data_IF_032492750692
#
_entry.id   IF_032492750692
#
_cell.length_a   1.000
_cell.length_b   1.000
_cell.length_c   1.000
_cell.angle_alpha   90.00
_cell.angle_beta   90.00
_cell.angle_gamma   90.00
#
_symmetry.space_group_name_H-M   'P 1'
#
loop_
_entity.id
_entity.type
_entity.pdbx_description
1 polymer ?
#
# COMPACT_ATOMS: atom_id res chain seq x y z
N UNK A 1 48.50 53.19 -20.61
CA UNK A 1 47.98 51.80 -21.59
C UNK A 1 46.90 51.14 -20.55
N UNK A 2 45.53 50.92 -21.16
CA UNK A 2 44.56 50.72 -20.45
C UNK A 2 43.80 49.62 -20.36
N UNK A 3 44.31 48.94 -19.42
CA UNK A 3 44.02 47.23 -19.08
C UNK A 3 42.43 47.12 -18.90
N UNK A 4 41.84 46.40 -19.49
CA UNK A 4 40.10 46.24 -19.80
C UNK A 4 40.21 44.80 -18.67
N UNK A 5 39.86 45.12 -17.59
CA UNK A 5 38.66 43.65 -16.61
C UNK A 5 37.97 43.34 -17.64
N UNK A 6 37.81 42.34 -18.09
CA UNK A 6 36.65 41.20 -18.56
C UNK A 6 36.13 40.67 -17.17
N UNK A 7 34.72 41.43 -16.78
CA UNK A 7 34.00 40.66 -16.03
C UNK A 7 33.18 39.07 -16.78
N UNK A 8 33.28 38.11 -16.21
CA UNK A 8 33.17 36.92 -16.14
C UNK A 8 31.98 36.77 -15.61
N UNK A 9 30.86 36.42 -15.64
CA UNK A 9 29.40 36.41 -14.89
C UNK A 9 29.25 34.76 -15.28
N UNK A 10 29.33 34.54 -13.59
CA UNK A 10 28.91 32.96 -13.62
C UNK A 10 27.25 32.92 -13.69
N UNK A 11 26.76 32.29 -14.67
CA UNK A 11 25.40 31.97 -14.16
C UNK A 11 25.15 30.88 -13.73
N UNK A 12 24.92 30.67 -12.39
CA UNK A 12 24.28 29.66 -11.39
C UNK A 12 23.09 29.23 -12.40
N UNK A 13 22.93 28.29 -12.67
CA UNK A 13 22.08 27.21 -13.20
C UNK A 13 21.48 26.86 -11.86
N UNK A 14 19.91 27.02 -11.40
CA UNK A 14 19.40 26.00 -10.54
C UNK A 14 18.82 24.78 -11.05
N UNK A 15 19.58 24.10 -10.99
CA UNK A 15 18.39 22.72 -11.17
C UNK A 15 18.14 22.80 -10.36
N UNK A 16 16.59 23.13 -10.40
CA UNK A 16 15.32 22.57 -9.32
C UNK A 16 15.18 20.76 -10.04
N UNK A 17 15.49 20.03 -9.02
CA UNK A 17 15.06 18.36 -9.04
C UNK A 17 13.41 18.26 -8.60
N UNK A 18 12.79 18.79 -9.56
CA UNK A 18 11.83 18.22 -9.32
C UNK A 18 11.42 16.84 -9.11
N UNK A 19 11.35 16.44 -8.02
CA UNK A 19 10.94 15.11 -7.52
C UNK A 19 9.70 14.49 -7.45
N UNK A 20 9.66 14.16 -9.03
CA UNK A 20 8.16 13.56 -9.26
C UNK A 20 7.61 12.56 -8.65
N UNK A 21 6.96 12.94 -7.92
CA UNK A 21 6.30 11.54 -7.01
C UNK A 21 5.52 10.78 -8.02
N UNK A 22 5.94 9.46 -8.29
CA UNK A 22 5.35 8.82 -9.10
C UNK A 22 4.28 8.18 -8.54
N UNK A 23 3.25 9.18 -8.90
CA UNK A 23 1.71 8.74 -8.69
C UNK A 23 1.39 7.21 -8.86
N UNK A 24 0.51 6.59 -7.67
CA UNK A 24 0.84 4.93 -7.49
C UNK A 24 -0.39 4.79 -9.14
N UNK A 25 -0.42 3.99 -9.91
CA UNK A 25 -1.28 3.16 -10.87
C UNK A 25 -2.59 3.29 -10.71
N UNK A 26 -3.27 4.33 -11.00
CA UNK A 26 -4.68 4.00 -10.79
C UNK A 26 -6.00 4.23 -11.77
N UNK A 27 -7.19 3.95 -11.80
CA UNK A 27 -8.12 4.34 -12.87
C UNK A 27 -9.11 4.50 -11.85
N UNK A 28 -10.71 5.11 -12.51
CA UNK A 28 -12.19 5.16 -11.90
C UNK A 28 -12.59 3.71 -12.35
N UNK A 29 -13.30 2.83 -10.90
CA UNK A 29 -14.24 2.43 -10.88
C UNK A 29 -15.55 2.68 -11.95
N UNK A 30 -16.07 1.70 -12.32
CA UNK A 30 -17.25 1.77 -12.71
C UNK A 30 -18.25 2.59 -12.59
N UNK A 31 -18.06 2.30 -10.96
CA UNK A 31 -19.44 2.87 -9.81
C UNK A 31 -19.07 4.33 -9.92
N UNK A 32 -17.99 5.02 -10.31
CA UNK A 32 -17.87 6.54 -10.04
C UNK A 32 -16.88 6.90 -8.62
N UNK A 33 -17.67 6.13 -7.42
CA UNK A 33 -16.86 6.17 -6.19
C UNK A 33 -16.08 5.29 -5.34
N UNK A 34 -15.75 4.69 -6.35
CA UNK A 34 -14.35 4.10 -6.20
C UNK A 34 -13.25 4.21 -6.97
N UNK A 35 -11.72 3.82 -7.08
CA UNK A 35 -10.74 3.70 -7.79
C UNK A 35 -9.93 2.44 -7.64
N UNK A 36 -9.81 1.40 -9.00
CA UNK A 36 -9.23 0.78 -8.82
C UNK A 36 -7.58 0.85 -8.96
N UNK A 37 -6.82 0.29 -7.95
CA UNK A 37 -5.03 0.69 -7.99
C UNK A 37 -4.53 -0.60 -8.60
N UNK A 38 -3.38 -0.62 -9.07
CA UNK A 38 -2.75 -1.60 -8.98
C UNK A 38 -1.08 -1.09 -8.51
N UNK A 39 -0.45 -2.73 -7.91
CA UNK A 39 0.71 -2.87 -7.30
C UNK A 39 1.14 -3.72 -7.45
N UNK A 40 2.18 -3.99 -8.70
CA UNK A 40 3.41 -5.16 -9.01
C UNK A 40 1.91 -6.59 -9.26
N UNK A 41 0.63 -5.91 -10.45
CA UNK A 41 -0.04 -7.19 -10.54
C UNK A 41 -1.07 -7.33 -9.47
N UNK A 42 -1.13 -6.83 -8.30
CA UNK A 42 -2.45 -7.03 -7.52
C UNK A 42 -3.21 -5.72 -7.36
N UNK A 43 -4.51 -6.34 -8.18
CA UNK A 43 -5.43 -4.60 -8.59
C UNK A 43 -6.36 -4.89 -7.37
N UNK A 44 -6.90 -3.68 -6.65
CA UNK A 44 -7.89 -3.81 -5.67
C UNK A 44 -8.60 -2.38 -5.71
N UNK A 45 -10.43 -2.00 -5.34
CA UNK A 45 -10.68 -1.03 -5.50
C UNK A 45 -10.81 -0.38 -3.54
N UNK A 46 -10.37 1.22 -4.05
CA UNK A 46 -11.04 1.93 -2.77
C UNK A 46 -11.39 3.00 -3.05
N UNK A 47 -12.47 3.65 -1.92
CA UNK A 47 -12.64 5.08 -1.82
C UNK A 47 -12.06 6.02 -2.94
N UNK A 48 -12.97 6.70 -3.80
CA UNK A 48 -12.26 7.68 -5.00
C UNK A 48 -11.60 8.95 -4.45
N UNK A 49 -12.59 9.36 -2.81
CA UNK A 49 -12.02 10.57 -2.22
C UNK A 49 -11.15 10.18 -1.16
N UNK A 50 -10.17 8.81 -1.04
CA UNK A 50 -9.10 8.77 -0.15
C UNK A 50 -7.81 9.39 -1.05
N UNK A 51 -7.20 10.12 -0.35
CA UNK A 51 -5.69 11.00 -0.85
C UNK A 51 -4.75 9.81 -0.79
N UNK A 52 -4.51 9.47 -2.29
CA UNK A 52 -3.10 8.35 -2.74
C UNK A 52 -2.22 8.90 -2.50
N UNK A 53 -0.42 7.98 -1.62
CA UNK A 53 0.30 8.14 -2.79
C UNK A 53 1.30 6.75 -2.34
N UNK A 54 2.11 7.06 -3.54
CA UNK A 54 2.86 5.69 -3.74
C UNK A 54 3.77 5.71 -5.32
N UNK A 55 4.08 4.29 -4.73
CA UNK A 55 4.88 4.10 -6.92
C UNK A 55 4.20 2.74 -6.97
N UNK A 56 4.73 2.18 -8.42
CA UNK A 56 3.84 0.87 -8.94
C UNK A 56 4.30 -0.52 -7.56
N UNK A 57 5.31 -0.10 -6.85
CA UNK A 57 5.23 -1.55 -5.75
C UNK A 57 4.47 -0.96 -4.72
N UNK A 58 3.79 0.28 -3.70
CA UNK A 58 3.46 0.58 -2.95
C UNK A 58 2.52 1.63 -3.16
N UNK A 59 1.36 1.15 -2.60
CA UNK A 59 0.35 2.37 -2.10
C UNK A 59 0.13 2.87 -0.86
N UNK A 60 0.21 3.64 -0.65
CA UNK A 60 -0.65 4.22 0.98
C UNK A 60 -1.80 5.08 0.55
N UNK A 61 -3.28 5.09 0.99
CA UNK A 61 -4.07 5.98 0.97
C UNK A 61 -4.51 5.96 2.36
N UNK A 62 -5.38 7.14 2.15
CA UNK A 62 -5.46 8.04 3.52
C UNK A 62 -7.36 8.34 3.51
N UNK A 63 -7.96 8.17 4.36
CA UNK A 63 -9.81 8.56 4.18
C UNK A 63 -9.29 10.42 4.60
N UNK A 64 -10.02 11.26 4.02
CA UNK A 64 -9.92 11.97 4.19
C UNK A 64 -10.11 12.65 5.70
N UNK A 65 -10.87 12.70 7.13
CA UNK A 65 -10.67 12.53 8.00
C UNK A 65 -9.55 12.40 8.60
N UNK A 66 -8.62 11.30 8.07
CA UNK A 66 -7.69 10.54 8.76
C UNK A 66 -7.64 9.79 9.62
N UNK A 67 -8.93 9.07 9.48
CA UNK A 67 -9.61 8.10 10.50
C UNK A 67 -9.48 6.58 10.01
N UNK A 68 -8.77 6.65 8.78
CA UNK A 68 -8.13 5.23 8.50
C UNK A 68 -7.24 4.95 7.21
N UNK A 69 -6.53 3.81 7.31
CA UNK A 69 -5.44 3.50 6.44
C UNK A 69 -5.49 2.76 5.64
N UNK A 70 -5.08 2.76 4.18
CA UNK A 70 -5.02 1.32 3.88
C UNK A 70 -3.16 1.47 3.07
N UNK A 71 -2.45 0.67 3.22
CA UNK A 71 -1.26 0.23 2.91
C UNK A 71 -0.86 -1.00 2.25
N UNK A 72 -0.33 -1.05 0.43
CA UNK A 72 -0.54 -2.06 -0.07
C UNK A 72 0.93 -2.20 -0.70
N UNK A 73 1.75 -3.36 -0.13
CA UNK A 73 2.98 -3.28 -0.78
C UNK A 73 3.74 -4.68 -1.27
N UNK A 74 3.95 -4.41 -2.36
CA UNK A 74 4.83 -6.06 -3.06
C UNK A 74 6.30 -5.58 -2.88
N UNK A 75 6.77 -6.89 -2.77
CA UNK A 75 8.06 -7.13 -2.37
C UNK A 75 8.84 -8.24 -3.03
N UNK A 76 9.99 -8.19 -3.96
CA UNK A 76 10.13 -8.93 -4.69
C UNK A 76 10.59 -10.34 -3.73
N UNK A 77 10.42 -11.75 -3.64
CA UNK A 77 10.87 -12.88 -2.89
C UNK A 77 11.18 -13.88 -3.73
N UNK A 78 11.95 -14.21 -4.73
CA UNK A 78 12.67 -15.16 -5.04
C UNK A 78 12.39 -16.29 -4.78
N UNK A 79 11.71 -17.73 -5.25
CA UNK A 79 11.73 -19.33 -4.68
C UNK A 79 10.16 -19.41 -4.57
N UNK A 80 9.98 -20.59 -3.88
CA UNK A 80 8.55 -21.38 -3.63
C UNK A 80 7.70 -20.48 -2.50
N UNK A 81 6.41 -20.56 -3.21
CA UNK A 81 5.52 -19.53 -2.53
C UNK A 81 5.28 -20.65 -1.13
N UNK A 82 4.98 -21.53 -1.05
CA UNK A 82 5.10 -21.77 0.80
C UNK A 82 6.34 -21.17 1.68
N UNK A 83 7.38 -21.55 0.72
CA UNK A 83 8.79 -20.09 1.63
C UNK A 83 8.52 -19.02 1.72
N UNK A 84 8.09 -18.30 0.77
CA UNK A 84 7.64 -16.62 0.83
C UNK A 84 6.44 -17.02 1.67
N UNK A 85 5.19 -17.47 1.83
CA UNK A 85 4.13 -17.57 2.69
C UNK A 85 4.93 -17.53 4.08
N UNK A 86 5.50 -18.77 4.40
CA UNK A 86 6.09 -18.58 6.13
C UNK A 86 7.07 -17.61 5.83
N UNK A 87 7.79 -16.90 5.29
CA UNK A 87 8.51 -15.87 5.82
C UNK A 87 7.73 -14.44 5.76
N UNK A 88 6.50 -14.59 5.43
CA UNK A 88 5.50 -13.20 5.56
C UNK A 88 4.61 -13.60 6.80
N UNK A 89 4.26 -14.88 6.98
CA UNK A 89 4.00 -15.26 8.68
C UNK A 89 4.69 -14.67 9.84
N UNK A 90 5.92 -14.95 9.42
CA UNK A 90 7.37 -14.62 10.57
C UNK A 90 7.37 -13.34 10.39
N UNK A 91 7.23 -12.09 9.52
CA UNK A 91 7.16 -10.89 9.90
C UNK A 91 5.70 -10.03 10.15
N UNK A 92 4.82 -11.02 10.16
CA UNK A 92 3.39 -10.35 10.51
C UNK A 92 3.68 -10.63 12.49
N UNK A 93 4.39 -11.98 12.67
CA UNK A 93 4.28 -12.69 13.72
C UNK A 93 5.78 -11.12 14.62
N UNK A 94 6.91 -11.06 13.97
CA UNK A 94 7.06 -9.91 14.26
C UNK A 94 6.93 -8.60 14.79
N UNK A 95 6.01 -8.32 13.71
CA UNK A 95 5.36 -6.98 13.74
C UNK A 95 4.13 -7.06 14.70
N UNK A 96 3.86 -7.62 15.35
CA UNK A 96 2.33 -8.05 16.50
C UNK A 96 3.50 -7.82 17.69
N UNK A 97 4.61 -7.78 18.37
CA UNK A 97 5.10 -7.97 19.09
C UNK A 97 4.45 -6.77 20.29
N UNK A 98 4.16 -5.78 19.41
CA UNK A 98 3.67 -4.23 20.34
C UNK A 98 1.94 -4.18 20.44
N UNK A 99 1.57 -5.22 19.87
CA UNK A 99 0.12 -4.51 19.19
C UNK A 99 -0.93 -5.66 20.23
N UNK A 100 -1.88 -5.17 20.81
CA UNK A 100 -3.52 -5.86 21.55
C UNK A 100 -4.02 -6.67 20.96
N UNK A 101 -4.51 -7.83 21.60
CA UNK A 101 -5.69 -8.44 20.67
C UNK A 101 -5.36 -9.46 19.83
N UNK A 102 -4.17 -9.76 19.23
CA UNK A 102 -3.91 -10.16 18.47
C UNK A 102 -4.33 -10.98 18.06
N UNK A 103 -5.06 -11.47 16.84
CA UNK A 103 -5.53 -12.76 16.22
C UNK A 103 -4.86 -12.94 14.56
N UNK A 104 -4.42 -14.40 14.97
CA UNK A 104 -3.63 -14.58 13.01
C UNK A 104 -4.53 -16.23 12.49
N UNK A 105 -4.34 -15.95 11.78
CA UNK A 105 -5.55 -17.62 10.87
C UNK A 105 -4.93 -17.86 9.49
N UNK A 106 -4.65 -18.74 8.90
CA UNK A 106 -4.64 -18.90 7.61
C UNK A 106 -5.99 -18.75 6.54
N UNK A 107 -5.98 -17.86 5.82
CA UNK A 107 -6.90 -17.23 4.63
C UNK A 107 -6.83 -17.15 3.70
N UNK A 108 -7.75 -16.56 2.79
CA UNK A 108 -7.28 -16.62 1.01
C UNK A 108 -7.53 -15.18 1.09
N UNK A 109 -6.56 -14.16 -0.11
CA UNK A 109 -6.66 -12.72 -0.42
C UNK A 109 -6.43 -12.99 -1.80
N UNK A 110 -7.08 -12.09 -2.49
CA UNK A 110 -7.31 -12.23 -4.06
C UNK A 110 -7.30 -13.60 -5.18
N UNK A 111 -7.91 -14.37 -3.81
CA UNK A 111 -8.32 -16.28 -4.90
C UNK A 111 -6.83 -17.02 -4.46
N UNK A 112 -5.74 -16.41 -3.72
CA UNK A 112 -4.23 -17.09 -3.29
C UNK A 112 -4.66 -17.52 -1.70
N UNK A 113 -3.59 -18.86 -1.44
CA UNK A 113 -3.26 -18.65 0.44
C UNK A 113 -2.91 -17.50 0.60
N UNK A 114 -3.33 -17.05 1.54
CA UNK A 114 -3.03 -15.86 2.92
C UNK A 114 -2.88 -15.88 4.09
N UNK A 115 -2.12 -15.73 4.93
CA UNK A 115 -2.28 -15.49 6.55
C UNK A 115 -2.81 -13.86 6.65
N UNK A 116 -3.86 -14.20 7.37
CA UNK A 116 -4.87 -12.60 7.88
C UNK A 116 -4.18 -12.62 9.68
N UNK A 117 -4.37 -11.54 9.72
CA UNK A 117 -3.92 -11.25 11.43
C UNK A 117 -5.15 -9.83 11.44
N UNK A 118 -5.69 -9.87 13.02
CA UNK A 118 -6.44 -8.75 13.39
C UNK A 118 -5.58 -7.98 14.68
N UNK A 119 -5.60 -7.34 15.01
CA UNK A 119 -4.91 -6.54 16.08
C UNK A 119 -5.30 -5.01 16.88
N UNK A 120 -5.07 -5.12 17.61
CA UNK A 120 -5.35 -3.02 17.71
C UNK A 120 -3.65 -2.20 18.36
N UNK A 121 -3.97 -1.26 17.91
CA UNK A 121 -2.57 -0.21 19.03
C UNK A 121 -3.34 0.98 18.88
N UNK A 122 -3.04 1.38 20.16
CA UNK A 122 -3.16 2.93 20.39
C UNK A 122 -4.54 3.69 20.15
N UNK A 123 -5.25 3.11 20.17
CA UNK A 123 -7.04 3.02 19.41
C UNK A 123 -6.91 3.03 18.02
N UNK A 124 -6.37 2.41 17.51
CA UNK A 124 -6.57 1.91 16.14
C UNK A 124 -7.12 0.69 16.06
N UNK A 125 -7.83 0.22 15.48
CA UNK A 125 -8.10 -1.16 15.18
C UNK A 125 -7.45 -2.30 13.68
N UNK A 126 -6.35 -2.89 13.04
CA UNK A 126 -6.06 -3.19 12.35
C UNK A 126 -6.42 -4.91 11.76
N UNK A 127 -6.36 -4.71 10.06
CA UNK A 127 -6.66 -6.10 9.17
C UNK A 127 -5.26 -5.94 8.46
N UNK A 128 -4.59 -6.96 8.40
CA UNK A 128 -3.37 -7.49 7.75
C UNK A 128 -3.41 -8.84 7.34
N UNK A 129 -2.96 -8.67 5.85
CA UNK A 129 -3.25 -9.71 4.63
C UNK A 129 -1.36 -9.72 4.06
N UNK A 130 -1.23 -11.55 4.49
CA UNK A 130 -0.19 -11.36 3.11
C UNK A 130 -0.61 -12.55 2.43
N UNK A 131 0.06 -12.72 1.10
CA UNK A 131 -0.31 -13.09 0.29
C UNK A 131 1.13 -13.43 -0.79
N UNK A 132 1.47 -14.36 -1.61
CA UNK A 132 2.38 -14.91 -2.28
C UNK A 132 2.14 -15.25 -3.72
N UNK A 133 2.58 -14.18 -4.82
CA UNK A 133 2.43 -14.85 -6.16
C UNK A 133 3.32 -14.37 -7.00
N UNK A 134 3.69 -15.53 -8.34
CA UNK A 134 4.39 -15.01 -9.44
C UNK A 134 5.98 -14.69 -8.71
N UNK A 135 6.14 -15.06 -7.31
CA UNK A 135 8.09 -14.35 -6.86
C UNK A 135 7.60 -12.59 -6.15
N UNK A 136 6.71 -12.48 -6.47
CA UNK A 136 6.02 -11.65 -5.20
C UNK A 136 5.23 -11.68 -3.84
N UNK A 137 5.71 -10.93 -2.31
CA UNK A 137 5.11 -11.11 -1.48
C UNK A 137 4.29 -9.61 -1.84
N UNK A 138 2.75 -10.01 -1.18
CA UNK A 138 1.92 -9.08 -0.95
C UNK A 138 1.97 -8.78 0.75
N UNK A 139 1.80 -7.65 0.58
CA UNK A 139 1.65 -7.11 2.17
C UNK A 139 0.68 -6.00 1.98
N UNK A 140 -0.52 -6.24 2.98
CA UNK A 140 -2.01 -5.22 3.21
C UNK A 140 -2.01 -5.43 4.74
N UNK A 141 -2.60 -3.94 4.60
CA UNK A 141 -2.44 -3.38 5.87
C UNK A 141 -3.96 -2.19 5.64
N UNK A 142 -4.51 -3.04 6.70
CA UNK A 142 -5.93 -1.43 6.32
C UNK A 142 -6.24 -1.46 8.30
N UNK A 143 -6.01 0.07 8.51
CA UNK A 143 -6.40 0.49 10.01
C UNK A 143 -7.29 1.52 9.60
N UNK A 144 -8.91 1.33 10.97
CA UNK A 144 -9.50 2.25 11.43
C UNK A 144 -9.02 2.87 12.98
N UNK A 145 -9.44 4.06 13.52
CA UNK A 145 -9.42 4.61 14.50
C UNK A 145 -10.99 4.16 15.40
N UNK A 146 -10.59 3.76 16.80
CA UNK A 146 -11.67 2.93 17.64
C UNK A 146 -12.65 3.51 18.22
N UNK A 147 -13.83 3.33 18.18
CA UNK A 147 -14.46 2.85 17.46
C UNK A 147 -14.74 2.71 15.77
N UNK A 148 -14.11 1.83 15.40
CA UNK A 148 -13.82 1.73 14.02
C UNK A 148 -15.31 2.09 12.86
N UNK A 149 -15.13 2.97 12.37
CA UNK A 149 -16.26 3.01 11.28
C UNK A 149 -17.20 2.39 10.26
N UNK A 150 -18.36 2.60 10.15
CA UNK A 150 -19.06 1.58 9.09
C UNK A 150 -18.07 1.89 8.17
N UNK A 151 -17.87 2.95 7.11
CA UNK A 151 -17.30 3.36 6.02
C UNK A 151 -16.00 2.53 5.91
N UNK A 152 -15.40 2.37 7.13
CA UNK A 152 -14.03 1.36 6.78
C UNK A 152 -14.35 0.08 6.98
N UNK A 153 -15.51 -0.56 7.75
CA UNK A 153 -15.86 -1.91 7.47
C UNK A 153 -16.23 -2.22 6.25
N UNK A 154 -16.69 -1.13 5.29
CA UNK A 154 -17.20 -1.29 3.90
C UNK A 154 -16.15 -1.22 2.94
N UNK A 155 -14.98 -0.95 3.52
CA UNK A 155 -13.79 -0.44 2.53
C UNK A 155 -12.96 -1.92 3.59
N UNK A 156 -12.93 -2.38 4.11
CA UNK A 156 -12.43 -3.46 4.31
C UNK A 156 -12.79 -5.03 3.45
N UNK A 157 -14.90 -5.15 3.37
CA UNK A 157 -15.08 -6.12 2.41
C UNK A 157 -14.74 -5.98 1.20
N UNK A 158 -15.05 -4.45 0.80
CA UNK A 158 -14.86 -4.24 -0.84
C UNK A 158 -13.21 -4.46 -0.97
N UNK A 159 -12.07 -4.32 -0.41
CA UNK A 159 -10.63 -4.67 -0.74
C UNK A 159 -10.71 -6.27 -0.36
N UNK A 160 -11.33 -6.84 -0.07
CA UNK A 160 -11.11 -8.57 0.51
C UNK A 160 -11.95 -9.44 -1.01
N UNK A 161 -13.31 -8.24 -1.30
CA UNK A 161 -14.04 -8.71 -1.93
C UNK A 161 -13.46 -8.66 -4.25
N UNK A 162 -12.78 -7.43 -3.75
CA UNK A 162 -12.69 -7.32 -5.30
C UNK A 162 -10.58 -7.21 -5.76
N UNK A 163 -9.94 -7.71 -4.41
CA UNK A 163 -8.13 -7.80 -4.97
C UNK A 163 -7.83 -9.40 -5.51
N UNK A 164 -7.72 -9.05 -6.62
CA UNK A 164 -7.05 -9.77 -7.73
C UNK A 164 -5.82 -9.48 -8.40
N UNK A 165 -5.14 -11.11 -8.63
CA UNK A 165 -3.76 -11.20 -8.91
C UNK A 165 -4.34 -11.68 -10.29
N UNK A 166 -2.87 -11.30 -11.49
CA UNK A 166 -2.89 -11.49 -12.81
C UNK A 166 -3.59 -10.63 -13.79
N UNK A 167 -4.30 -9.88 -13.58
CA UNK A 167 -4.89 -8.80 -14.64
C UNK A 167 -4.00 -7.60 -14.99
N UNK A 168 -3.56 -7.48 -16.18
CA UNK A 168 -3.29 -6.55 -16.77
C UNK A 168 -4.06 -5.26 -16.26
N UNK A 169 -3.80 -3.77 -16.44
CA UNK A 169 -4.60 -2.95 -16.14
C UNK A 169 -5.48 -2.68 -17.45
#
# INVERSE_FOLDING_TARGET
>A
MRGRLARLGAVAALLVSACARLSPVSRPSPDGASRVYSVAGLNFEAPADWSADGSPRQVKLVSPGGDALLEVRATAVPGPVATCLSGAEEALARGATSLDGVRRHPSTFAGKKAVAQEADQGGWHGWAWATCDGGEQYRIWLAGRAPVSRQTIDVQRRLVATARLGGSP
#
